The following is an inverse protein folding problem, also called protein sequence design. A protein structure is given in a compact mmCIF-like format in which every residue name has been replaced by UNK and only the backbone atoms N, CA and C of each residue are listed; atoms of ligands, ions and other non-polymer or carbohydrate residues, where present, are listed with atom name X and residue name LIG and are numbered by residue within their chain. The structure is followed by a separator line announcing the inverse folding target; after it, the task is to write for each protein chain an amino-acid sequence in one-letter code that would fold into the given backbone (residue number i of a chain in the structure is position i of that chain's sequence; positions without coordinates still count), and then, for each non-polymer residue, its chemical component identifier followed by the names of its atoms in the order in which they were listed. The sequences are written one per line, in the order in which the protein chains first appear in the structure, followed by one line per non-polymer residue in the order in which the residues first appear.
data_IF_389127405185
#
_entry.id   IF_389127405185
#
_cell.length_a   1.000
_cell.length_b   1.000
_cell.length_c   1.000
_cell.angle_alpha   90.00
_cell.angle_beta   90.00
_cell.angle_gamma   90.00
#
_symmetry.space_group_name_H-M   'P 1'
#
loop_
_entity.id
_entity.type
_entity.pdbx_description
1 polymer ?
#
# COMPACT_ATOMS: atom_id res chain seq x y z
N UNK A 1 7.59 11.42 23.63
CA UNK A 1 6.53 11.37 22.94
C UNK A 1 6.88 12.64 22.17
N UNK A 2 6.16 12.64 20.83
CA UNK A 2 6.56 13.67 20.15
C UNK A 2 5.79 15.08 19.86
N UNK A 3 5.82 15.88 20.07
CA UNK A 3 4.98 17.25 19.93
C UNK A 3 5.26 17.87 18.47
N UNK A 4 3.42 17.82 18.54
CA UNK A 4 3.69 18.68 17.14
C UNK A 4 2.82 19.71 17.41
N UNK A 5 2.84 20.52 16.24
CA UNK A 5 2.79 22.03 15.85
C UNK A 5 1.62 21.92 14.60
N UNK A 6 0.93 23.47 14.68
CA UNK A 6 1.00 23.66 13.04
C UNK A 6 1.53 24.88 13.51
N UNK A 7 2.52 24.73 12.11
CA UNK A 7 3.38 26.25 11.72
C UNK A 7 2.58 27.35 11.54
N UNK A 8 3.09 28.33 12.56
CA UNK A 8 2.40 29.78 12.74
C UNK A 8 1.64 29.41 14.08
N UNK A 9 1.44 28.50 14.58
CA UNK A 9 -0.18 28.59 15.69
C UNK A 9 0.61 28.32 16.87
N UNK A 10 0.48 28.65 18.04
CA UNK A 10 0.69 27.98 19.11
C UNK A 10 -0.21 26.92 19.94
N UNK A 11 -0.35 26.54 18.79
CA UNK A 11 -1.61 25.02 18.99
C UNK A 11 -0.73 23.65 19.11
N UNK A 12 -0.33 23.05 20.21
CA UNK A 12 0.43 21.90 20.46
C UNK A 12 -0.60 20.54 20.75
N UNK A 13 0.15 19.88 20.60
CA UNK A 13 -0.53 18.76 20.30
C UNK A 13 0.76 17.11 20.62
N UNK A 14 0.51 16.61 21.95
CA UNK A 14 1.37 15.62 22.29
C UNK A 14 0.96 14.54 22.05
N UNK A 15 1.77 13.38 21.67
CA UNK A 15 1.26 12.14 20.84
C UNK A 15 2.47 11.59 21.43
N UNK A 16 1.92 10.60 22.29
CA UNK A 16 2.68 9.25 22.87
C UNK A 16 3.52 8.46 21.50
N UNK A 17 4.99 7.72 22.20
CA UNK A 17 5.64 6.98 20.84
C UNK A 17 5.32 5.30 21.84
N UNK A 18 5.43 4.37 21.17
CA UNK A 18 4.99 2.97 21.55
C UNK A 18 3.60 2.48 22.18
N UNK A 19 3.76 1.50 22.59
CA UNK A 19 2.51 1.32 23.15
C UNK A 19 1.91 2.45 24.08
N UNK A 20 0.38 2.27 23.76
CA UNK A 20 -0.47 3.34 24.41
C UNK A 20 -1.23 2.67 25.49
N UNK A 21 -1.30 2.43 26.40
CA UNK A 21 -1.80 1.93 27.85
C UNK A 21 -3.33 2.71 27.86
N UNK A 22 -3.40 3.97 27.33
CA UNK A 22 -5.19 4.31 27.32
C UNK A 22 -6.46 3.41 26.55
N UNK A 23 -5.45 3.13 25.16
CA UNK A 23 -6.22 2.55 24.23
C UNK A 23 -6.18 1.39 24.15
N UNK A 24 -5.20 0.56 25.27
CA UNK A 24 -4.94 -0.80 25.87
C UNK A 24 -6.24 -0.91 26.46
N UNK A 25 -6.58 0.45 27.64
CA UNK A 25 -7.49 0.15 28.75
C UNK A 25 -8.98 0.88 28.19
N UNK A 26 -9.39 1.30 27.02
CA UNK A 26 -10.83 2.03 26.73
C UNK A 26 -10.96 1.82 25.25
N UNK A 27 -10.06 0.96 24.42
CA UNK A 27 -10.43 0.25 23.24
C UNK A 27 -10.79 1.78 22.43
N UNK A 28 -11.90 1.49 21.36
CA UNK A 28 -12.90 2.16 20.36
C UNK A 28 -12.66 3.47 21.25
N UNK A 29 -13.27 3.34 22.83
CA UNK A 29 -13.85 4.47 23.08
C UNK A 29 -12.38 5.81 23.22
N UNK A 30 -11.15 4.94 22.94
CA UNK A 30 -10.14 6.27 23.14
C UNK A 30 -10.10 6.86 22.02
N UNK A 31 -10.35 6.12 20.54
CA UNK A 31 -10.10 6.51 19.12
C UNK A 31 -11.46 7.56 19.06
N UNK A 32 -12.52 7.64 19.84
CA UNK A 32 -13.32 8.50 19.86
C UNK A 32 -13.28 9.88 20.64
N UNK A 33 -12.80 9.63 21.69
CA UNK A 33 -12.38 10.30 23.01
C UNK A 33 -10.94 11.57 21.78
N UNK A 34 -10.45 11.00 21.26
CA UNK A 34 -9.08 11.41 20.03
C UNK A 34 -9.89 12.33 18.72
N UNK A 35 -11.35 11.97 18.83
CA UNK A 35 -11.69 12.77 17.73
C UNK A 35 -10.87 11.70 16.12
N UNK A 36 -11.11 10.55 16.35
CA UNK A 36 -11.13 9.47 15.21
C UNK A 36 -12.37 8.70 15.14
N UNK A 37 -13.10 9.35 14.57
CA UNK A 37 -14.36 8.79 14.85
C UNK A 37 -14.75 7.40 13.85
N UNK A 38 -14.07 7.46 11.97
CA UNK A 38 -14.59 6.39 11.07
C UNK A 38 -13.63 5.64 12.18
N UNK A 39 -12.54 5.50 12.74
CA UNK A 39 -11.05 4.56 13.20
C UNK A 39 -12.21 3.62 14.40
N UNK A 40 -12.65 4.60 15.35
CA UNK A 40 -13.77 3.91 16.49
C UNK A 40 -14.24 3.44 16.43
N UNK A 41 -15.11 3.71 14.49
CA UNK A 41 -16.17 2.99 14.53
C UNK A 41 -15.73 1.17 14.02
N UNK A 42 -15.05 1.73 13.02
CA UNK A 42 -14.19 0.41 13.04
C UNK A 42 -13.98 -0.62 13.94
N UNK A 43 -13.26 0.02 14.94
CA UNK A 43 -12.88 -0.78 16.05
C UNK A 43 -13.99 -1.35 16.44
N UNK A 44 -15.15 -0.76 17.26
CA UNK A 44 -16.71 -1.02 17.92
C UNK A 44 -17.05 -2.35 16.96
N UNK A 45 -17.09 -1.79 15.36
CA UNK A 45 -17.83 -2.94 14.84
C UNK A 45 -17.11 -4.39 14.64
N UNK A 46 -15.96 -4.10 14.81
CA UNK A 46 -14.77 -5.21 14.51
C UNK A 46 -14.85 -6.00 16.38
N UNK A 47 -15.22 -5.34 17.51
CA UNK A 47 -15.25 -5.96 18.92
C UNK A 47 -16.77 -6.37 18.53
N UNK A 48 -18.11 -6.22 18.12
CA UNK A 48 -19.19 -6.45 18.16
C UNK A 48 -19.12 -7.91 17.66
N UNK A 49 -18.59 -8.57 16.25
CA UNK A 49 -18.73 -9.83 15.73
C UNK A 49 -17.44 -10.34 16.26
N UNK A 50 -16.85 -9.89 16.84
CA UNK A 50 -15.94 -11.22 17.94
C UNK A 50 -16.24 -11.42 18.43
N UNK A 51 -16.72 -13.47 18.58
CA UNK A 51 -16.94 -14.13 19.84
C UNK A 51 -16.43 -13.86 21.00
N UNK A 52 -17.22 -13.88 22.09
CA UNK A 52 -16.68 -14.31 23.89
C UNK A 52 -15.90 -13.03 23.76
N UNK A 53 -14.69 -13.54 24.32
CA UNK A 53 -13.33 -12.73 25.24
C UNK A 53 -12.79 -11.97 23.59
N UNK A 54 -12.99 -12.53 22.35
CA UNK A 54 -12.31 -11.72 21.34
C UNK A 54 -12.01 -10.69 20.98
N UNK A 55 -12.46 -9.88 21.84
CA UNK A 55 -12.37 -7.97 21.48
C UNK A 55 -11.54 -7.51 22.30
N UNK A 56 -10.73 -8.37 23.50
CA UNK A 56 -9.78 -8.10 23.97
C UNK A 56 -8.50 -7.56 23.32
N UNK A 57 -8.59 -8.51 22.16
CA UNK A 57 -7.49 -8.64 21.42
C UNK A 57 -7.12 -7.36 20.47
N UNK A 58 -8.53 -7.34 20.21
CA UNK A 58 -8.92 -5.99 19.43
C UNK A 58 -8.14 -4.63 20.65
N UNK A 59 -8.69 -4.84 21.58
CA UNK A 59 -8.15 -3.84 22.29
C UNK A 59 -6.26 -4.00 22.56
N UNK A 60 -6.06 -4.93 22.79
CA UNK A 60 -4.45 -5.35 22.81
C UNK A 60 -3.42 -4.75 21.35
N UNK A 61 -4.80 -5.05 20.15
CA UNK A 61 -3.74 -4.18 18.91
C UNK A 61 -4.14 -2.86 18.80
N UNK A 62 -5.21 -2.11 19.01
CA UNK A 62 -5.41 -0.68 19.61
C UNK A 62 -4.28 -0.28 20.46
N UNK A 63 -4.05 -1.04 21.69
CA UNK A 63 -2.68 -0.15 22.44
C UNK A 63 -1.32 -0.24 21.94
N UNK A 64 -1.21 -1.19 20.55
CA UNK A 64 0.47 -0.97 19.57
C UNK A 64 0.10 0.04 18.98
N UNK A 65 -0.98 0.39 18.46
CA UNK A 65 -1.19 0.82 17.04
C UNK A 65 -1.60 2.33 17.36
N UNK A 66 -2.71 2.83 18.43
CA UNK A 66 -3.31 4.14 18.70
C UNK A 66 -2.51 5.33 18.47
N UNK A 67 -0.99 5.56 18.68
CA UNK A 67 -0.04 5.98 19.23
C UNK A 67 -0.08 6.70 17.47
N UNK A 68 0.38 5.90 16.74
CA UNK A 68 0.37 5.93 15.20
C UNK A 68 -0.27 6.72 14.48
N UNK A 69 -1.58 5.87 14.65
CA UNK A 69 -2.96 6.50 14.00
C UNK A 69 -3.25 7.41 14.44
N UNK A 70 -2.89 7.68 15.45
CA UNK A 70 -2.88 9.43 16.47
C UNK A 70 -2.08 10.24 15.42
N UNK A 71 -1.13 9.90 15.76
CA UNK A 71 0.03 10.78 15.24
C UNK A 71 -0.17 10.69 12.99
N UNK A 72 -0.96 10.12 12.75
CA UNK A 72 -1.38 9.99 11.15
C UNK A 72 -2.36 10.87 10.85
N UNK A 73 -3.58 10.61 12.12
CA UNK A 73 -4.41 12.01 12.03
C UNK A 73 -4.40 13.42 11.83
N UNK A 74 -3.13 13.54 13.39
CA UNK A 74 -2.54 15.15 13.58
C UNK A 74 -1.94 15.77 12.21
N UNK A 75 -1.37 14.66 11.26
CA UNK A 75 -0.42 15.07 10.08
C UNK A 75 -1.63 15.62 9.21
N UNK A 76 -2.51 14.50 9.31
CA UNK A 76 -3.56 15.04 8.45
C UNK A 76 -4.11 16.14 8.32
N UNK A 77 -4.28 16.86 9.81
CA UNK A 77 -4.69 17.61 10.26
C UNK A 77 -3.96 19.05 9.99
N UNK A 78 -2.51 18.95 9.73
CA UNK A 78 -1.26 19.69 9.22
C UNK A 78 -0.55 20.50 10.65
N UNK A 79 -0.66 19.28 11.79
CA UNK A 79 0.29 18.91 12.37
C UNK A 79 2.09 18.45 12.30
N UNK A 80 2.55 18.95 12.28
CA UNK A 80 4.30 18.99 12.03
C UNK A 80 5.00 18.69 13.40
N UNK A 81 6.47 18.42 13.10
CA UNK A 81 6.92 17.99 14.10
C UNK A 81 7.46 19.50 15.06
N UNK A 82 7.58 19.75 15.66
CA UNK A 82 8.20 21.08 16.24
C UNK A 82 9.64 21.01 16.50
N UNK A 83 10.17 19.82 16.18
CA UNK A 83 11.61 19.75 15.79
C UNK A 83 12.10 20.21 14.39
N UNK A 84 10.95 20.14 13.35
CA UNK A 84 11.68 21.04 12.20
C UNK A 84 11.15 22.37 12.44
N UNK A 85 10.48 22.81 12.95
CA UNK A 85 9.86 23.84 13.11
C UNK A 85 11.00 25.18 13.64
N UNK A 86 12.41 24.67 14.18
CA UNK A 86 13.15 25.76 14.73
C UNK A 86 13.87 25.44 13.54
N UNK A 87 14.08 24.72 12.58
CA UNK A 87 15.17 24.97 11.43
C UNK A 87 14.58 26.05 10.30
N UNK A 88 13.50 25.98 10.40
CA UNK A 88 12.16 26.76 9.07
C UNK A 88 12.68 28.83 9.88
N UNK A 89 12.56 28.58 11.07
CA UNK A 89 12.39 29.91 12.00
C UNK A 89 14.26 30.33 12.62
N UNK A 90 15.16 29.17 12.38
CA UNK A 90 16.30 29.74 11.96
C UNK A 90 17.09 30.46 10.94
N UNK A 91 16.64 30.19 10.20
CA UNK A 91 17.16 30.24 8.15
C UNK A 91 16.43 31.93 7.90
N UNK A 92 15.50 32.37 8.68
CA UNK A 92 15.14 33.93 8.10
C UNK A 92 16.24 34.83 8.93
N UNK A 93 16.94 34.78 10.13
CA UNK A 93 17.74 35.61 10.42
C UNK A 93 18.91 35.07 10.94
N UNK A 94 20.08 35.26 9.85
CA UNK A 94 20.84 35.83 10.05
C UNK A 94 21.77 35.61 8.29
N UNK A 95 21.84 36.26 7.30
CA UNK A 95 22.89 36.88 6.63
C UNK A 95 24.33 37.00 7.04
N UNK A 96 24.75 36.30 6.42
CA UNK A 96 26.39 36.60 6.21
C UNK A 96 27.76 36.07 7.13
N UNK A 97 28.68 35.45 6.04
CA UNK A 97 30.32 35.42 6.51
C UNK A 97 30.60 33.87 7.44
N UNK A 98 31.30 32.71 6.54
CA UNK A 98 32.94 32.59 6.45
C UNK A 98 32.34 30.61 6.38
N UNK A 99 32.95 30.10 5.57
CA UNK A 99 33.89 28.66 5.41
C UNK A 99 35.11 28.93 6.42
N UNK A 100 35.50 27.61 6.89
CA UNK A 100 35.33 25.94 6.74
C UNK A 100 35.52 24.94 8.35
N UNK A 101 34.96 24.28 8.25
CA UNK A 101 35.51 22.59 8.53
C UNK A 101 34.71 21.78 8.39
N UNK A 102 35.38 20.80 8.40
CA UNK A 102 34.36 19.01 8.29
C UNK A 102 34.52 18.52 9.60
N UNK A 103 33.57 17.89 9.99
CA UNK A 103 33.68 16.11 10.93
C UNK A 103 32.65 14.90 10.53
N UNK A 104 32.90 13.96 10.19
CA UNK A 104 32.71 13.18 9.74
C UNK A 104 31.80 12.86 10.98
N UNK A 105 30.65 12.32 10.98
CA UNK A 105 29.97 11.05 12.18
C UNK A 105 29.23 10.08 11.40
N UNK A 106 29.52 8.63 11.63
CA UNK A 106 29.13 7.72 10.97
C UNK A 106 27.54 7.55 11.42
N UNK A 107 26.98 6.75 10.53
CA UNK A 107 25.77 6.17 10.12
C UNK A 107 25.22 4.87 11.46
N UNK A 108 24.27 5.54 12.06
CA UNK A 108 23.47 5.03 13.60
C UNK A 108 23.03 3.98 12.76
N UNK A 109 23.57 2.87 13.11
CA UNK A 109 22.49 1.66 12.52
C UNK A 109 21.43 1.40 13.36
N UNK A 110 20.01 2.16 13.07
CA UNK A 110 18.81 0.81 13.61
C UNK A 110 18.28 -0.30 12.92
N UNK A 111 18.72 -1.42 14.32
CA UNK A 111 18.74 -2.73 13.73
C UNK A 111 16.99 -2.97 13.39
N UNK A 112 16.85 -3.49 12.05
CA UNK A 112 15.87 -4.45 11.33
C UNK A 112 15.56 -5.75 12.14
N UNK A 113 14.43 -5.15 13.37
CA UNK A 113 13.50 -5.70 14.08
C UNK A 113 12.35 -5.87 13.93
N UNK A 114 11.79 -4.91 13.43
CA UNK A 114 10.41 -4.03 13.79
C UNK A 114 9.94 -4.90 12.62
N UNK A 115 10.40 -5.10 11.26
CA UNK A 115 9.73 -5.91 10.27
C UNK A 115 9.27 -7.33 10.16
N UNK A 116 10.15 -7.52 11.46
CA UNK A 116 9.38 -8.94 11.48
C UNK A 116 8.64 -9.18 12.40
N UNK A 117 8.35 -8.53 12.93
CA UNK A 117 6.98 -8.66 14.21
C UNK A 117 6.10 -8.13 13.37
N UNK A 118 6.05 -7.46 12.67
CA UNK A 118 4.58 -6.95 11.96
C UNK A 118 3.67 -8.08 10.85
N UNK A 119 4.51 -9.25 10.44
CA UNK A 119 4.46 -10.60 9.63
C UNK A 119 4.20 -11.30 10.59
N UNK A 120 4.10 -11.58 12.02
CA UNK A 120 4.63 -12.80 12.80
C UNK A 120 2.52 -12.20 13.42
N UNK A 121 2.60 -11.15 13.91
CA UNK A 121 1.42 -10.72 14.09
C UNK A 121 0.02 -10.34 13.43
N UNK A 122 0.15 -10.57 11.59
CA UNK A 122 -0.82 -10.58 10.93
C UNK A 122 -1.11 -12.20 10.98
N UNK A 123 -0.57 -13.22 10.67
CA UNK A 123 -0.32 -14.57 10.82
C UNK A 123 -1.33 -15.32 11.77
N UNK A 124 -0.58 -15.27 13.10
CA UNK A 124 -1.36 -15.56 13.96
C UNK A 124 -2.90 -15.06 14.34
N UNK A 125 -3.42 -14.00 13.99
CA UNK A 125 -4.80 -13.44 14.28
C UNK A 125 -5.59 -14.17 12.71
N UNK A 126 -5.38 -14.24 11.92
CA UNK A 126 -5.73 -15.08 10.53
C UNK A 126 -5.87 -16.53 10.87
N UNK A 127 -4.97 -17.06 11.27
CA UNK A 127 -4.69 -18.31 11.71
C UNK A 127 -6.22 -19.09 12.67
N UNK A 128 -5.72 -18.20 13.98
CA UNK A 128 -6.97 -18.25 14.87
C UNK A 128 -8.60 -17.94 14.54
N UNK A 129 -9.00 -17.18 13.66
CA UNK A 129 -9.71 -16.80 12.80
C UNK A 129 -10.66 -18.03 12.53
N UNK A 130 -9.47 -18.34 11.38
CA UNK A 130 -10.29 -19.87 10.85
C UNK A 130 -9.88 -21.11 11.31
N UNK A 131 -9.60 -21.02 12.43
CA UNK A 131 -9.49 -22.51 13.43
C UNK A 131 -10.91 -22.36 14.72
N UNK A 132 -11.32 -20.67 15.32
CA UNK A 132 -12.30 -21.09 15.75
C UNK A 132 -13.56 -20.86 14.63
N UNK A 133 -14.03 -21.27 13.56
CA UNK A 133 -14.89 -21.20 12.63
C UNK A 133 -15.58 -22.39 12.70
N UNK A 134 -14.61 -23.21 12.54
CA UNK A 134 -15.40 -24.55 12.50
C UNK A 134 -15.81 -25.22 13.46
N UNK A 135 -15.64 -24.31 15.03
CA UNK A 135 -16.06 -25.27 16.15
C UNK A 135 -18.07 -24.78 16.39
N UNK A 136 -18.90 -24.29 15.66
CA UNK A 136 -20.00 -23.96 16.39
C UNK A 136 -21.16 -24.41 15.20
N UNK A 137 -21.30 -25.15 14.63
CA UNK A 137 -22.53 -25.62 14.02
C UNK A 137 -22.74 -27.23 14.68
N UNK A 138 -22.81 -27.37 15.77
CA UNK A 138 -23.58 -28.63 15.97
C UNK A 138 -25.05 -28.54 16.87
N UNK A 139 -25.81 -28.83 15.76
CA UNK A 139 -27.35 -28.81 16.56
C UNK A 139 -27.54 -29.46 17.68
N UNK A 140 -28.26 -28.79 18.81
CA UNK A 140 -29.19 -29.34 19.63
C UNK A 140 -30.25 -30.17 19.22
N UNK A 141 -30.18 -31.79 19.75
CA UNK A 141 -31.88 -31.93 20.32
C UNK A 141 -31.24 -33.25 21.12
N UNK A 142 -32.05 -33.82 21.94
CA UNK A 142 -31.96 -34.79 23.19
C UNK A 142 -32.61 -36.32 22.20
N UNK A 143 -32.27 -37.00 22.84
CA UNK A 143 -33.21 -38.59 23.63
C UNK A 143 -32.74 -39.68 22.23
N UNK A 144 -32.03 -40.39 22.79
CA UNK A 144 -32.27 -41.94 22.58
C UNK A 144 -31.54 -42.53 21.66
N UNK A 145 -30.45 -43.65 22.02
CA UNK A 145 -29.91 -44.83 20.85
C UNK A 145 -31.02 -45.64 21.30
N UNK A 146 -30.71 -46.98 20.58
CA UNK A 146 -29.71 -47.61 19.82
C UNK A 146 -30.47 -48.09 18.45
N UNK A 147 -29.59 -48.56 17.62
CA UNK A 147 -29.33 -49.97 16.99
C UNK A 147 -29.07 -50.29 15.44
N UNK A 148 -27.75 -50.05 14.65
CA UNK A 148 -27.88 -51.36 13.77
C UNK A 148 -29.15 -51.20 12.55
N UNK A 149 -27.60 -51.37 11.46
CA UNK A 149 -27.37 -52.22 10.21
C UNK A 149 -27.69 -51.36 8.64
N UNK A 150 -26.52 -51.58 7.83
CA UNK A 150 -26.79 -52.16 6.67
C UNK A 150 -27.02 -50.94 5.14
N UNK A 151 -25.68 -50.80 4.80
CA UNK A 151 -25.67 -50.75 3.55
C UNK A 151 -26.26 -49.58 2.44
N UNK A 152 -25.40 -49.31 1.29
CA UNK A 152 -25.44 -48.79 0.11
C UNK A 152 -25.77 -48.04 -0.15
N UNK A 153 -24.86 -46.91 -0.51
CA UNK A 153 -24.39 -46.84 -2.36
C UNK A 153 -24.82 -45.09 -2.26
N UNK A 154 -23.84 -44.35 -2.83
CA UNK A 154 -24.14 -43.23 -3.98
C UNK A 154 -24.46 -41.89 -3.45
N UNK A 155 -23.72 -40.71 -4.32
CA UNK A 155 -22.51 -40.55 -5.28
C UNK A 155 -22.15 -38.99 -5.04
N UNK A 156 -20.80 -39.03 -5.29
CA UNK A 156 -20.09 -38.01 -5.73
C UNK A 156 -20.47 -36.95 -6.43
N UNK A 157 -20.85 -35.83 -6.54
CA UNK A 157 -21.25 -34.80 -7.51
C UNK A 157 -20.44 -34.06 -7.97
N UNK A 158 -19.53 -34.27 -8.43
CA UNK A 158 -18.44 -33.44 -8.80
C UNK A 158 -18.60 -33.64 -10.62
N UNK A 159 -19.06 -32.13 -10.64
CA UNK A 159 -19.40 -31.90 -12.53
C UNK A 159 -17.79 -32.34 -12.95
N UNK A 160 -18.08 -32.84 -14.17
CA UNK A 160 -16.79 -33.38 -15.28
C UNK A 160 -16.77 -32.35 -15.86
N UNK A 161 -15.96 -31.31 -16.18
CA UNK A 161 -15.99 -30.43 -17.11
C UNK A 161 -15.17 -31.35 -18.32
N UNK A 162 -15.06 -30.92 -19.76
CA UNK A 162 -14.64 -31.89 -20.48
C UNK A 162 -13.22 -31.97 -20.72
N UNK A 163 -12.35 -32.95 -21.08
CA UNK A 163 -10.51 -32.78 -21.49
C UNK A 163 -10.13 -32.00 -22.67
N UNK A 164 -11.38 -31.30 -23.22
CA UNK A 164 -11.33 -30.63 -24.52
C UNK A 164 -11.14 -29.19 -23.53
N UNK A 165 -12.26 -29.02 -23.00
CA UNK A 165 -12.26 -27.60 -22.11
C UNK A 165 -11.18 -27.28 -21.14
N UNK A 166 -10.44 -28.64 -20.67
CA UNK A 166 -9.55 -28.40 -19.89
C UNK A 166 -7.75 -28.07 -20.68
N UNK A 167 -8.32 -28.93 -21.99
CA UNK A 167 -6.97 -28.16 -22.84
C UNK A 167 -6.90 -26.79 -23.23
N UNK A 168 -7.95 -26.18 -23.49
CA UNK A 168 -8.43 -25.10 -24.06
C UNK A 168 -7.85 -24.08 -22.81
N UNK A 169 -8.02 -24.31 -21.68
CA UNK A 169 -8.00 -23.47 -20.62
C UNK A 169 -6.19 -23.67 -19.68
N UNK A 170 -5.88 -25.45 -20.13
CA UNK A 170 -4.41 -25.39 -19.82
C UNK A 170 -3.40 -23.93 -20.80
N UNK A 171 -4.01 -24.22 -22.39
CA UNK A 171 -2.74 -23.65 -23.11
C UNK A 171 -3.49 -21.85 -23.21
N UNK A 172 -4.45 -21.59 -22.43
CA UNK A 172 -4.87 -20.38 -22.24
C UNK A 172 -3.72 -19.50 -21.02
N UNK A 173 -3.74 -20.66 -20.25
CA UNK A 173 -2.76 -20.13 -18.87
C UNK A 173 -1.77 -20.00 -19.39
N UNK A 174 -1.25 -20.75 -20.47
CA UNK A 174 0.49 -21.39 -20.98
C UNK A 174 0.54 -19.97 -21.24
N UNK A 175 -0.23 -19.47 -22.54
CA UNK A 175 -0.22 -18.58 -23.54
C UNK A 175 0.14 -17.18 -22.11
N UNK A 176 -1.11 -17.24 -21.19
CA UNK A 176 -1.04 -15.48 -20.15
C UNK A 176 0.14 -15.92 -19.21
N UNK A 177 1.13 -16.97 -19.57
CA UNK A 177 1.90 -16.93 -18.17
C UNK A 177 3.45 -16.57 -19.47
N UNK A 178 3.30 -17.29 -20.77
CA UNK A 178 4.56 -16.33 -21.90
C UNK A 178 4.37 -15.08 -21.84
N UNK A 179 3.41 -14.42 -22.02
CA UNK A 179 3.15 -13.22 -22.46
C UNK A 179 3.59 -12.46 -20.96
N UNK A 180 3.51 -12.64 -19.41
CA UNK A 180 3.85 -12.13 -18.62
C UNK A 180 5.31 -12.42 -18.09
N UNK A 181 5.64 -13.44 -18.54
CA UNK A 181 7.54 -13.81 -18.58
C UNK A 181 7.59 -12.61 -19.86
N UNK A 182 7.53 -12.80 -20.95
CA UNK A 182 8.11 -12.10 -21.57
C UNK A 182 7.93 -10.52 -21.61
N UNK A 183 6.82 -9.18 -20.86
CA UNK A 183 6.46 -7.97 -20.78
C UNK A 183 7.04 -8.04 -19.38
N UNK A 184 7.20 -8.56 -18.46
CA UNK A 184 7.60 -8.67 -16.78
C UNK A 184 9.59 -8.73 -17.17
N UNK A 185 10.28 -9.40 -18.20
CA UNK A 185 11.58 -9.68 -18.49
C UNK A 185 11.73 -8.24 -19.25
N UNK A 186 11.19 -7.56 -19.95
CA UNK A 186 10.98 -6.26 -21.11
C UNK A 186 11.28 -4.94 -20.00
N UNK A 187 10.66 -4.75 -18.87
CA UNK A 187 10.74 -4.22 -17.41
C UNK A 187 11.54 -4.09 -17.18
N UNK A 188 11.78 -5.58 -16.42
CA UNK A 188 12.83 -5.61 -15.29
C UNK A 188 14.39 -5.35 -16.15
N UNK A 189 14.29 -5.20 -17.56
CA UNK A 189 16.13 -5.67 -17.71
C UNK A 189 16.25 -3.63 -18.54
N UNK A 190 15.00 -2.60 -18.87
CA UNK A 190 15.08 -1.79 -18.82
C UNK A 190 15.21 -0.74 -17.51
N UNK A 191 14.64 -1.67 -16.38
CA UNK A 191 14.90 -0.65 -15.22
C UNK A 191 16.16 -0.95 -14.71
N UNK A 192 16.82 -2.46 -15.12
CA UNK A 192 18.22 -2.14 -14.77
C UNK A 192 19.55 -1.98 -13.89
N UNK A 193 19.39 -0.65 -14.78
CA UNK A 193 20.57 0.54 -14.29
C UNK A 193 19.98 1.92 -14.24
N UNK A 194 18.44 1.75 -14.21
CA UNK A 194 18.13 2.59 -13.25
C UNK A 194 18.20 2.57 -11.90
N UNK A 195 18.86 3.22 -10.72
CA UNK A 195 18.86 2.43 -9.96
C UNK A 195 17.68 2.51 -9.20
N UNK A 196 17.05 1.69 -9.40
CA UNK A 196 15.72 0.95 -8.11
C UNK A 196 15.63 1.33 -6.87
N UNK A 197 16.82 1.50 -6.40
CA UNK A 197 17.74 2.25 -5.02
C UNK A 197 16.88 3.09 -4.35
N UNK A 198 15.74 4.15 -4.79
CA UNK A 198 15.16 4.98 -4.71
C UNK A 198 13.38 5.12 -4.55
N UNK A 199 13.04 3.97 -5.22
CA UNK A 199 12.13 3.83 -6.04
C UNK A 199 10.90 2.52 -5.20
N UNK A 200 10.35 3.06 -4.55
CA UNK A 200 9.19 2.21 -3.55
C UNK A 200 7.87 2.55 -3.99
N UNK A 201 7.60 1.31 -5.14
CA UNK A 201 5.98 1.17 -5.57
C UNK A 201 4.89 0.48 -4.51
N UNK A 202 4.69 1.67 -4.05
CA UNK A 202 4.16 1.97 -2.70
C UNK A 202 2.68 1.13 -3.27
N UNK A 203 2.11 0.83 -4.46
CA UNK A 203 1.08 0.80 -5.24
C UNK A 203 1.32 -1.09 -5.24
N UNK A 204 1.87 -1.74 -5.33
CA UNK A 204 2.55 -2.51 -5.71
C UNK A 204 2.75 -4.05 -4.29
N UNK A 205 3.38 -3.27 -3.09
CA UNK A 205 3.66 -3.37 -1.78
C UNK A 205 5.20 -4.13 -2.16
N UNK A 206 5.53 -4.33 -3.30
CA UNK A 206 7.06 -4.42 -3.66
C UNK A 206 7.86 -3.33 -3.56
N UNK A 207 9.33 -3.77 -2.46
CA UNK A 207 10.28 -2.93 -1.59
C UNK A 207 11.58 -3.50 -1.56
N UNK A 208 12.02 -2.81 -1.92
CA UNK A 208 13.00 -2.98 -2.40
C UNK A 208 14.14 -2.20 -1.65
N UNK A 209 15.66 -2.53 -0.66
CA UNK A 209 16.28 -1.57 -0.29
C UNK A 209 17.36 -1.03 -1.27
N UNK A 210 17.86 0.67 -0.08
CA UNK A 210 19.10 0.85 -1.03
C UNK A 210 19.90 -0.04 -2.00
N UNK A 211 19.78 0.04 -3.40
CA UNK A 211 20.31 -1.02 -4.84
C UNK A 211 20.14 -2.24 -4.58
N UNK A 212 18.68 -3.19 -4.09
CA UNK A 212 18.87 -3.92 -4.89
C UNK A 212 17.99 -4.05 -5.92
N UNK A 213 18.38 -4.74 -6.23
CA UNK A 213 17.54 -5.28 -7.73
C UNK A 213 16.55 -6.04 -8.02
N UNK A 214 15.67 -5.72 -8.54
CA UNK A 214 14.09 -6.74 -9.08
C UNK A 214 14.18 -7.62 -9.98
N UNK A 215 13.51 -8.94 -8.85
CA UNK A 215 13.80 -9.96 -9.32
C UNK A 215 13.08 -10.37 -10.60
N UNK A 216 13.18 -10.96 -11.60
CA UNK A 216 11.97 -11.22 -12.44
C UNK A 216 10.57 -11.68 -11.64
N UNK A 217 10.59 -12.20 -10.66
CA UNK A 217 8.88 -12.70 -9.97
C UNK A 217 8.62 -11.44 -9.39
N UNK A 218 9.21 -9.99 -8.71
CA UNK A 218 8.88 -9.06 -8.04
C UNK A 218 8.46 -8.50 -9.88
N UNK A 219 9.15 -8.36 -10.78
CA UNK A 219 8.64 -7.50 -12.13
C UNK A 219 7.17 -8.41 -12.37
N UNK A 220 7.19 -9.31 -12.45
CA UNK A 220 5.80 -10.11 -12.74
C UNK A 220 4.67 -10.09 -11.80
N UNK A 221 4.83 -9.40 -10.52
CA UNK A 221 3.99 -8.97 -9.38
C UNK A 221 3.51 -7.49 -9.77
N UNK A 222 4.43 -6.94 -10.14
CA UNK A 222 3.91 -5.10 -10.67
C UNK A 222 4.01 -5.30 -11.80
N UNK A 223 3.57 -5.87 -13.09
CA UNK A 223 2.74 -6.35 -14.62
C UNK A 223 1.59 -6.35 -13.61
N UNK A 224 1.64 -8.05 -12.90
CA UNK A 224 -0.20 -8.31 -12.92
C UNK A 224 -0.80 -6.67 -12.35
N UNK A 225 -0.39 -6.45 -11.33
CA UNK A 225 -0.77 -5.25 -10.63
C UNK A 225 -1.35 -4.02 -11.64
N UNK A 226 -0.15 -3.62 -12.51
CA UNK A 226 -0.85 -2.79 -13.49
C UNK A 226 -1.56 -3.29 -14.70
N UNK A 227 -1.42 -4.54 -14.76
CA UNK A 227 -2.47 -5.29 -15.93
C UNK A 227 -4.42 -4.88 -15.23
N UNK A 228 -4.11 -5.16 -13.68
CA UNK A 228 -4.88 -5.39 -13.17
C UNK A 228 -5.88 -3.66 -12.58
N UNK A 229 -5.24 -2.91 -12.59
CA UNK A 229 -5.19 -1.54 -12.01
C UNK A 229 -5.77 0.37 -13.08
N UNK A 230 -4.65 -0.81 -14.34
CA UNK A 230 -4.44 0.32 -15.46
C UNK A 230 -5.58 -0.05 -16.26
N UNK A 231 -6.26 0.60 -16.83
CA UNK A 231 -7.61 0.78 -17.84
C UNK A 231 -6.87 0.67 -19.44
N UNK A 232 -5.76 1.19 -19.71
CA UNK A 232 -4.60 1.36 -20.95
C UNK A 232 -4.20 -0.03 -20.64
N UNK A 233 -3.69 -0.80 -19.65
CA UNK A 233 -3.29 -2.29 -20.47
C UNK A 233 -4.12 -2.84 -20.45
N UNK A 234 -5.25 -2.92 -19.64
CA UNK A 234 -6.78 -3.73 -19.92
C UNK A 234 -7.13 -3.62 -20.70
N UNK A 235 -7.12 -2.66 -22.41
CA UNK A 235 -7.32 -2.36 -23.09
C UNK A 235 -6.55 -3.08 -24.07
N UNK A 236 -5.52 -2.73 -24.02
CA UNK A 236 -4.22 -3.51 -24.82
C UNK A 236 -4.10 -4.78 -24.40
N UNK A 237 -5.20 -5.57 -24.01
CA UNK A 237 -4.90 -7.15 -23.47
C UNK A 237 -6.51 -7.40 -23.87
N UNK A 238 -7.18 -6.89 -24.08
CA UNK A 238 -8.69 -7.07 -23.72
C UNK A 238 -9.77 -7.48 -24.98
N UNK A 239 -9.29 -6.37 -26.08
CA UNK A 239 -9.39 -6.26 -27.25
C UNK A 239 -8.25 -7.26 -27.98
N UNK A 240 -8.54 -8.28 -29.19
CA UNK A 240 -7.73 -8.56 -30.05
C UNK A 240 -6.40 -7.20 -30.42
N UNK A 241 -5.77 -7.29 -29.17
CA UNK A 241 -4.80 -6.91 -28.95
C UNK A 241 -3.62 -7.18 -29.60
N UNK A 242 -2.77 -6.83 -30.93
CA UNK A 242 -2.08 -7.27 -31.30
C UNK A 242 -0.53 -7.17 -29.92
N UNK A 243 0.69 -7.77 -30.03
CA UNK A 243 1.00 -7.87 -28.32
C UNK A 243 2.24 -7.02 -28.92
N UNK A 244 2.03 -6.07 -29.91
CA UNK A 244 3.06 -4.99 -30.34
C UNK A 244 2.48 -3.39 -29.24
N UNK A 245 1.42 -3.58 -29.16
CA UNK A 245 1.35 -2.37 -28.78
C UNK A 245 1.01 -2.44 -27.24
N UNK A 246 0.92 -3.53 -26.98
CA UNK A 246 1.17 -4.11 -25.16
C UNK A 246 2.61 -3.45 -25.09
N UNK A 247 3.68 -4.34 -25.93
CA UNK A 247 5.07 -3.67 -25.59
C UNK A 247 5.65 -2.78 -26.03
N UNK A 248 4.40 -1.30 -26.84
CA UNK A 248 4.95 -0.17 -26.92
C UNK A 248 4.53 0.50 -26.03
N UNK A 249 3.44 0.29 -24.93
CA UNK A 249 2.80 0.85 -23.54
C UNK A 249 3.84 0.10 -22.46
N UNK A 250 4.48 -0.68 -22.78
CA UNK A 250 5.65 -0.90 -21.73
C UNK A 250 6.47 -0.80 -21.88
N UNK A 251 7.06 -0.52 -23.26
CA UNK A 251 8.16 -0.09 -23.59
C UNK A 251 8.61 1.25 -23.09
N UNK A 252 7.59 2.42 -23.65
CA UNK A 252 7.28 3.43 -23.30
C UNK A 252 7.82 3.71 -21.24
N UNK A 253 6.58 2.95 -20.49
CA UNK A 253 7.13 2.79 -19.56
C UNK A 253 8.14 2.79 -18.69
N UNK A 254 8.97 1.28 -19.32
CA UNK A 254 10.54 0.73 -19.65
C UNK A 254 11.05 1.32 -19.69
N UNK A 255 11.15 2.90 -20.63
CA UNK A 255 12.06 3.50 -21.42
C UNK A 255 11.84 5.24 -20.52
N UNK A 256 10.63 5.14 -19.68
CA UNK A 256 11.02 6.14 -18.88
C UNK A 256 10.34 7.35 -19.58
N UNK A 257 9.04 7.29 -20.64
CA UNK A 257 8.96 8.20 -21.35
C UNK A 257 7.25 8.33 -20.39
N UNK A 258 7.23 9.66 -20.85
CA UNK A 258 5.27 10.14 -20.05
C UNK A 258 4.75 10.52 -21.48
N UNK A 259 3.72 9.30 -21.45
CA UNK A 259 2.87 10.27 -22.51
C UNK A 259 1.74 10.74 -21.48
N UNK A 260 0.63 11.50 -22.85
CA UNK A 260 -0.76 11.92 -22.27
C UNK A 260 -1.93 11.21 -22.24
N UNK A 261 -2.50 11.34 -21.16
CA UNK A 261 -3.21 9.90 -20.72
C UNK A 261 -2.80 8.45 -20.01
N UNK A 262 -1.42 8.57 -19.91
CA UNK A 262 -1.06 7.95 -18.96
C UNK A 262 -1.60 7.65 -17.98
N UNK A 263 -1.94 6.35 -17.28
CA UNK A 263 -2.35 6.30 -15.91
C UNK A 263 -1.99 6.74 -14.86
N UNK A 264 -2.06 6.97 -13.55
CA UNK A 264 -1.38 6.79 -12.48
C UNK A 264 -0.12 5.65 -12.12
N UNK A 265 -0.49 4.65 -12.11
CA UNK A 265 0.26 4.05 -12.48
C UNK A 265 1.28 3.35 -13.09
N UNK A 266 0.46 3.52 -14.30
CA UNK A 266 1.64 3.50 -15.31
C UNK A 266 2.74 4.58 -15.69
N UNK A 267 2.74 5.77 -14.88
CA UNK A 267 3.18 7.09 -14.11
C UNK A 267 4.65 6.62 -13.21
N UNK A 268 4.05 5.96 -12.21
CA UNK A 268 4.65 5.31 -11.34
C UNK A 268 5.28 4.07 -11.69
N UNK A 269 4.91 3.43 -12.78
CA UNK A 269 5.80 2.68 -12.96
C UNK A 269 6.89 3.26 -14.12
N UNK A 270 6.85 3.75 -14.95
CA UNK A 270 7.96 4.81 -15.47
C UNK A 270 8.60 5.55 -14.45
N UNK A 271 8.30 6.47 -14.02
CA UNK A 271 9.43 7.32 -13.36
C UNK A 271 8.87 6.91 -11.91
N UNK A 272 8.87 6.27 -11.11
CA UNK A 272 8.70 5.87 -9.22
C UNK A 272 7.65 6.88 -8.72
N UNK A 273 7.49 6.63 -7.83
CA UNK A 273 6.89 7.27 -7.00
C UNK A 273 7.48 8.57 -6.81
N UNK A 274 6.48 10.20 -7.02
CA UNK A 274 6.79 11.38 -6.23
C UNK A 274 7.61 11.58 -5.19
N UNK A 275 8.62 12.65 -5.16
CA UNK A 275 8.89 13.04 -3.72
C UNK A 275 7.64 13.81 -3.04
N UNK A 276 7.31 14.45 -3.86
CA UNK A 276 5.96 15.33 -3.29
C UNK A 276 4.48 15.16 -4.24
N UNK A 277 3.41 15.43 -3.45
CA UNK A 277 2.14 14.76 -4.05
C UNK A 277 1.13 16.20 -3.72
N UNK A 278 1.03 17.36 -4.29
CA UNK A 278 0.08 18.44 -4.57
C UNK A 278 -1.31 17.51 -4.58
N UNK A 279 -2.00 17.82 -3.55
CA UNK A 279 -3.82 17.31 -4.61
C UNK A 279 -4.74 18.45 -4.27
N UNK A 280 -5.49 18.06 -5.04
CA UNK A 280 -6.89 19.37 -5.13
C UNK A 280 -7.90 19.05 -5.24
N UNK A 281 -8.88 18.92 -4.19
CA UNK A 281 -10.24 17.45 -4.78
C UNK A 281 -11.28 18.79 -4.52
N UNK A 282 -11.87 18.65 -5.43
CA UNK A 282 -13.33 19.23 -5.97
C UNK A 282 -14.91 18.13 -6.14
N UNK A 283 -15.77 19.02 -6.01
CA UNK A 283 -17.33 17.70 -6.68
C UNK A 283 -17.09 17.75 -7.68
N UNK A 284 -16.09 17.45 -8.41
CA UNK A 284 -15.84 17.29 -10.34
C UNK A 284 -14.77 16.43 -10.28
N UNK A 285 -13.94 16.01 -9.28
CA UNK A 285 -12.72 15.18 -9.17
C UNK A 285 -11.77 15.38 -8.72
N UNK A 286 -10.45 15.03 -9.44
CA UNK A 286 -9.18 15.25 -7.94
C UNK A 286 -8.18 16.15 -9.33
N UNK A 287 -7.31 16.57 -9.12
CA UNK A 287 -6.25 17.48 -9.62
C UNK A 287 -5.11 16.73 -8.58
N UNK A 288 -3.82 16.41 -9.26
CA UNK A 288 -2.76 16.16 -8.92
C UNK A 288 -1.18 16.64 -9.13
N UNK A 289 -0.24 17.23 -8.29
CA UNK A 289 0.85 17.64 -8.92
C UNK A 289 1.72 17.22 -8.51
N UNK A 290 2.74 16.18 -9.18
CA UNK A 290 3.37 15.01 -8.57
C UNK A 290 5.08 16.07 -8.88
N UNK A 291 5.59 15.98 -8.01
CA UNK A 291 7.15 16.61 -7.64
C UNK A 291 8.01 15.40 -7.76
N UNK A 292 8.64 16.28 -8.65
CA UNK A 292 9.72 15.06 -8.90
C UNK A 292 11.38 15.79 -9.10
N UNK A 293 12.69 15.35 -7.75
CA UNK A 293 13.68 16.09 -7.60
C UNK A 293 13.69 16.90 -6.75
N UNK A 294 14.72 17.52 -6.22
CA UNK A 294 14.56 18.66 -5.49
C UNK A 294 14.16 20.09 -5.88
N UNK A 295 13.26 21.12 -5.57
CA UNK A 295 12.74 22.42 -5.81
C UNK A 295 13.85 23.30 -6.09
N UNK A 296 14.76 23.34 -5.28
CA UNK A 296 15.58 24.35 -5.02
C UNK A 296 17.15 24.14 -6.73
N UNK A 297 16.81 22.75 -6.82
CA UNK A 297 18.18 22.79 -7.64
C UNK A 297 17.60 22.02 -9.00
N UNK A 298 16.55 21.31 -8.94
CA UNK A 298 16.01 20.82 -10.33
C UNK A 298 14.81 19.86 -9.82
N UNK A 299 13.72 20.93 -10.33
CA UNK A 299 12.52 19.24 -10.47
C UNK A 299 11.52 19.69 -11.53
N UNK A 300 11.18 18.72 -12.07
CA UNK A 300 10.09 17.95 -12.77
C UNK A 300 8.99 17.73 -12.42
N UNK A 301 7.69 18.13 -13.05
CA UNK A 301 6.43 18.19 -12.70
C UNK A 301 5.65 17.46 -13.60
N UNK A 302 4.60 16.67 -12.97
CA UNK A 302 3.45 15.89 -13.78
C UNK A 302 1.93 15.94 -13.18
N UNK A 303 1.54 16.85 -14.39
CA UNK A 303 0.09 17.09 -13.79
C UNK A 303 -0.81 15.84 -14.29
N UNK A 304 -1.76 15.57 -13.48
CA UNK A 304 -2.92 14.57 -13.05
C UNK A 304 -3.85 14.87 -12.88
N UNK A 305 -5.30 13.99 -13.64
CA UNK A 305 -6.44 14.89 -13.22
C UNK A 305 -6.99 13.53 -13.51
N UNK A 306 -8.99 13.18 -12.66
CA UNK A 306 -9.61 12.25 -13.30
C UNK A 306 -10.73 12.28 -11.77
N UNK A 307 -11.54 11.45 -12.12
CA UNK A 307 -12.50 11.43 -11.38
C UNK A 307 -12.53 11.02 -9.87
N UNK A 308 -11.43 10.88 -9.63
CA UNK A 308 -11.10 9.94 -8.17
C UNK A 308 -8.94 9.48 -8.05
N UNK A 309 -8.63 9.85 -7.47
CA UNK A 309 -7.28 9.02 -7.19
C UNK A 309 -6.98 7.81 -7.97
N UNK A 310 -7.78 6.48 -7.68
CA UNK A 310 -7.28 5.60 -8.90
C UNK A 310 -7.88 5.67 -10.37
N UNK A 311 -8.39 6.90 -10.65
CA UNK A 311 -8.69 6.94 -11.84
C UNK A 311 -7.89 8.19 -12.74
N UNK A 312 -7.15 8.82 -12.07
CA UNK A 312 -6.18 9.70 -12.50
C UNK A 312 -5.42 9.43 -13.72
N UNK A 313 -5.23 10.50 -14.78
CA UNK A 313 -4.15 10.31 -15.69
C UNK A 313 -3.65 11.64 -16.29
N UNK A 314 -2.02 11.16 -16.77
CA UNK A 314 -1.38 12.65 -17.29
C UNK A 314 -2.14 13.41 -18.00
N UNK A 315 -2.25 14.42 -17.40
CA UNK A 315 -2.37 15.88 -18.73
C UNK A 315 -1.58 16.38 -19.05
N UNK A 316 -0.46 16.98 -18.08
CA UNK A 316 0.88 17.78 -18.73
C UNK A 316 1.56 17.36 -18.11
N UNK A 317 3.40 17.50 -18.27
CA UNK A 317 4.32 17.91 -17.71
C UNK A 317 4.95 18.98 -18.12
N UNK A 318 6.06 19.29 -16.89
CA UNK A 318 7.01 20.31 -17.10
C UNK A 318 8.72 19.54 -16.77
N UNK A 319 9.16 19.82 -17.99
CA UNK A 319 10.78 19.58 -17.84
C UNK A 319 11.72 20.56 -18.06
N UNK A 320 12.45 21.32 -16.94
CA UNK A 320 13.18 22.19 -16.69
C UNK A 320 14.26 21.81 -17.04
#
# INVERSE_FOLDING_TARGET
MRKLTIPGTTLEKEVGEGFNRAALAFGAFWYFYKGMWLRGLLYTIVALIAPGISWIFVWVYAGFRANQEYYEHLVKKGYRDSTDSTVAASTAVTKQTDSPSIQNTAPIKSSGLADKVKMVGIAIVVVFLILTGIALFAPSDSSKSPNQTNKDSNTKQASVKSEADNKEEIAKQEAENKWLESVATTYCNAHKKTDFSKGYIKFTGVTKENGGEFTLDDCKKIITYFKENSPNIRKAIGEPSDEESVKQVIGNIADRKIQMGMHIYELAASWGTPDDINTTKTQFGENQQWVYGNVLTRSQYVYLDGEETAKLKVTSWQDF
#
